data_IF_159408211012
#
_entry.id   IF_159408211012
#
_cell.length_a   1.000
_cell.length_b   1.000
_cell.length_c   1.000
_cell.angle_alpha   90.00
_cell.angle_beta   90.00
_cell.angle_gamma   90.00
#
_symmetry.space_group_name_H-M   'P 1'
#
loop_
_entity.id
_entity.type
_entity.pdbx_description
1 polymer ?
#
# COMPACT_ATOMS: atom_id res chain seq x y z
N UNK A 1 58.56 3.38 10.39
CA UNK A 1 58.17 2.58 9.34
C UNK A 1 58.06 1.27 10.71
N UNK A 2 57.53 0.16 10.32
CA UNK A 2 57.12 -1.00 9.93
C UNK A 2 55.92 -1.42 10.08
N UNK A 3 55.43 -2.64 8.42
CA UNK A 3 54.52 -2.61 8.27
C UNK A 3 54.60 -4.51 8.33
N UNK A 4 53.86 -4.91 9.16
CA UNK A 4 53.20 -6.46 9.48
C UNK A 4 51.75 -7.12 9.11
N UNK A 5 52.23 -7.78 8.19
CA UNK A 5 50.42 -8.29 7.50
C UNK A 5 50.39 -9.72 8.40
N UNK A 6 49.41 -10.35 8.70
CA UNK A 6 49.36 -11.76 9.01
C UNK A 6 47.85 -11.93 10.03
N UNK A 7 46.70 -12.60 9.80
CA UNK A 7 46.46 -13.47 8.61
C UNK A 7 45.08 -14.43 9.37
N UNK A 8 44.06 -14.08 8.27
CA UNK A 8 42.70 -14.47 8.51
C UNK A 8 42.76 -16.08 8.72
N UNK A 9 42.49 -16.48 9.92
CA UNK A 9 41.99 -17.85 9.48
C UNK A 9 40.19 -18.01 8.83
N UNK A 10 40.19 -18.74 7.07
CA UNK A 10 39.14 -18.81 6.82
C UNK A 10 38.42 -20.09 7.61
N UNK A 11 37.02 -20.06 7.99
CA UNK A 11 36.61 -21.30 8.37
C UNK A 11 35.51 -21.44 7.78
N UNK A 12 36.06 -22.97 7.10
CA UNK A 12 35.07 -23.76 6.36
C UNK A 12 33.73 -24.57 7.38
N UNK A 13 33.19 -24.82 6.55
CA UNK A 13 31.89 -25.89 6.81
C UNK A 13 31.03 -25.42 7.39
N UNK A 14 29.32 -26.26 6.64
CA UNK A 14 28.21 -26.36 7.21
C UNK A 14 27.35 -26.12 6.08
N UNK A 15 27.08 -26.91 4.87
CA UNK A 15 25.98 -26.86 4.31
C UNK A 15 25.02 -27.84 4.98
N UNK A 16 23.93 -26.62 5.20
CA UNK A 16 22.44 -27.55 5.72
C UNK A 16 21.68 -26.81 4.61
N UNK A 17 21.35 -27.59 3.79
CA UNK A 17 19.99 -27.37 2.70
C UNK A 17 18.94 -28.02 3.85
N UNK A 18 18.07 -27.22 3.93
CA UNK A 18 16.71 -27.58 4.71
C UNK A 18 15.99 -28.07 3.64
N UNK A 19 15.52 -29.32 4.15
CA UNK A 19 14.52 -30.39 3.21
C UNK A 19 13.37 -29.45 2.91
N UNK A 20 12.69 -29.50 1.73
CA UNK A 20 11.68 -28.75 1.62
C UNK A 20 10.32 -29.96 2.08
N UNK A 21 10.15 -29.93 3.06
CA UNK A 21 9.00 -31.13 3.37
C UNK A 21 7.57 -30.50 2.02
N UNK A 22 8.21 -31.88 1.16
CA UNK A 22 6.68 -32.31 0.14
C UNK A 22 5.44 -32.62 1.34
N UNK A 23 4.50 -31.62 1.33
CA UNK A 23 3.34 -31.84 2.32
C UNK A 23 3.05 -32.62 1.01
N UNK A 24 2.59 -34.02 1.13
CA UNK A 24 1.63 -35.17 0.35
C UNK A 24 0.18 -34.52 0.62
N UNK A 25 -0.55 -34.06 -0.80
CA UNK A 25 -1.87 -33.93 -0.73
C UNK A 25 -2.51 -35.44 -1.39
N UNK A 26 -3.73 -35.32 -0.83
CA UNK A 26 -4.43 -36.94 -1.40
C UNK A 26 -4.76 -36.87 -2.42
N UNK A 27 -4.21 -37.72 -3.88
CA UNK A 27 -5.25 -37.63 -5.23
C UNK A 27 -7.09 -38.20 -4.87
N UNK A 28 -7.19 -37.02 -5.50
CA UNK A 28 -8.57 -37.19 -5.38
C UNK A 28 -9.39 -37.70 -6.47
N UNK A 29 -9.51 -38.72 -6.54
CA UNK A 29 -10.38 -39.39 -7.76
C UNK A 29 -11.13 -38.70 -8.14
N UNK A 30 -11.02 -38.34 -9.88
CA UNK A 30 -11.67 -37.93 -10.66
C UNK A 30 -12.74 -38.50 -10.64
N UNK A 31 -13.94 -38.35 -10.42
CA UNK A 31 -15.30 -38.66 -10.83
C UNK A 31 -15.83 -37.40 -11.79
N UNK A 32 -16.13 -37.95 -12.75
CA UNK A 32 -16.56 -37.37 -13.89
C UNK A 32 -18.09 -36.56 -13.68
N UNK A 33 -17.96 -35.08 -13.38
CA UNK A 33 -18.94 -34.62 -13.67
C UNK A 33 -18.58 -33.11 -13.26
N UNK A 34 -17.76 -32.73 -14.47
CA UNK A 34 -17.92 -31.14 -14.86
C UNK A 34 -19.20 -30.48 -14.72
N UNK A 35 -19.46 -29.82 -13.49
CA UNK A 35 -20.76 -28.75 -13.32
C UNK A 35 -19.77 -27.76 -14.17
N UNK A 36 -20.27 -27.71 -15.51
CA UNK A 36 -19.66 -26.79 -16.49
C UNK A 36 -19.92 -25.49 -15.48
N UNK A 37 -19.51 -25.03 -14.42
CA UNK A 37 -19.56 -23.52 -14.13
C UNK A 37 -18.73 -22.91 -14.75
N UNK A 38 -20.31 -21.84 -15.65
CA UNK A 38 -20.02 -20.65 -16.18
C UNK A 38 -19.05 -19.97 -15.32
N UNK A 39 -17.57 -19.67 -15.72
CA UNK A 39 -16.64 -18.93 -15.24
C UNK A 39 -16.99 -17.40 -16.02
N UNK A 40 -18.47 -17.35 -15.11
CA UNK A 40 -18.58 -15.69 -15.40
C UNK A 40 -17.74 -14.59 -14.31
N UNK A 41 -16.90 -14.24 -16.11
CA UNK A 41 -15.74 -13.27 -15.96
C UNK A 41 -16.87 -12.03 -15.06
N UNK A 42 -16.35 -11.70 -13.45
CA UNK A 42 -16.76 -10.68 -13.19
C UNK A 42 -15.88 -9.79 -13.40
N UNK A 43 -16.29 -8.85 -14.70
CA UNK A 43 -16.17 -7.65 -14.94
C UNK A 43 -15.87 -6.77 -13.18
N UNK A 44 -14.85 -6.41 -12.77
CA UNK A 44 -15.16 -5.53 -11.73
C UNK A 44 -14.63 -4.12 -12.57
N UNK A 45 -15.85 -3.47 -11.47
CA UNK A 45 -16.16 -2.33 -12.16
C UNK A 45 -15.24 -1.06 -11.85
N UNK A 46 -14.42 -0.13 -12.89
CA UNK A 46 -13.71 0.38 -12.47
C UNK A 46 -13.83 1.27 -11.07
N UNK A 47 -12.78 1.67 -10.72
CA UNK A 47 -13.01 2.19 -9.40
C UNK A 47 -12.98 3.52 -9.47
N UNK A 48 -14.17 4.21 -8.77
CA UNK A 48 -14.61 5.73 -9.22
C UNK A 48 -13.68 6.30 -7.85
N UNK A 49 -13.50 7.80 -8.82
CA UNK A 49 -12.86 8.64 -7.74
C UNK A 49 -12.95 9.53 -7.81
N UNK A 50 -13.37 9.83 -6.15
CA UNK A 50 -13.74 11.44 -6.23
C UNK A 50 -12.64 12.10 -5.60
N UNK A 51 -12.74 13.56 -6.28
CA UNK A 51 -11.47 14.43 -6.86
C UNK A 51 -12.27 15.48 -5.42
N UNK A 52 -10.85 15.23 -4.17
CA UNK A 52 -11.29 16.50 -3.02
C UNK A 52 -10.28 17.68 -3.34
N UNK A 53 -11.18 18.51 -3.66
CA UNK A 53 -10.45 19.90 -3.78
C UNK A 53 -10.30 20.80 -3.04
N UNK A 54 -8.75 21.16 -2.90
CA UNK A 54 -7.85 21.92 -2.22
C UNK A 54 -8.33 23.66 -2.62
N UNK A 55 -8.99 23.84 -1.11
CA UNK A 55 -9.46 25.37 -1.16
C UNK A 55 -8.49 26.42 -1.46
N UNK A 56 -8.43 27.46 -1.97
CA UNK A 56 -7.79 28.92 -2.63
C UNK A 56 -8.44 30.15 -1.96
N UNK A 57 -7.32 30.72 -1.00
CA UNK A 57 -7.85 32.20 -1.21
C UNK A 57 -7.52 32.82 -2.48
N UNK A 58 -8.26 33.18 -2.69
CA UNK A 58 -8.76 34.22 -4.15
C UNK A 58 -8.24 35.51 -4.11
N UNK A 59 -8.57 36.21 -2.92
CA UNK A 59 -8.71 37.44 -2.40
C UNK A 59 -8.28 37.67 -1.52
N UNK A 60 -7.57 38.44 -0.56
CA UNK A 60 -7.15 39.09 0.87
C UNK A 60 -7.73 39.78 1.13
N UNK A 61 -9.07 39.31 1.93
CA UNK A 61 -9.96 40.35 2.16
C UNK A 61 -10.54 39.30 3.44
N UNK A 62 -11.06 40.15 4.56
CA UNK A 62 -11.37 39.47 6.01
C UNK A 62 -12.72 38.65 5.55
N UNK A 63 -13.73 38.71 4.98
CA UNK A 63 -14.64 37.39 4.62
C UNK A 63 -14.29 36.71 3.41
N UNK A 64 -13.27 36.56 2.98
CA UNK A 64 -12.79 35.86 2.01
C UNK A 64 -12.10 34.66 3.04
N UNK A 65 -11.16 35.83 3.72
CA UNK A 65 -10.40 34.72 5.00
C UNK A 65 -10.96 34.06 5.63
N UNK A 66 -12.08 34.32 6.40
CA UNK A 66 -13.08 33.56 7.15
C UNK A 66 -13.35 31.95 5.98
N UNK A 67 -14.46 32.82 5.03
CA UNK A 67 -14.43 31.39 3.81
C UNK A 67 -13.54 30.03 4.08
N UNK A 68 -12.59 30.85 3.78
CA UNK A 68 -11.06 29.88 3.13
C UNK A 68 -10.83 29.08 4.18
N UNK A 69 -10.69 29.49 5.70
CA UNK A 69 -10.41 29.09 7.09
C UNK A 69 -11.37 27.89 6.82
N UNK A 70 -12.96 28.08 7.19
CA UNK A 70 -13.79 27.16 6.95
C UNK A 70 -13.94 25.61 5.81
N UNK A 71 -13.41 26.35 4.74
CA UNK A 71 -13.68 25.04 3.51
C UNK A 71 -12.07 24.57 3.91
N UNK A 72 -11.25 25.32 4.60
CA UNK A 72 -9.90 24.74 4.65
C UNK A 72 -10.05 23.47 5.79
N UNK A 73 -11.45 23.26 6.84
CA UNK A 73 -11.16 22.48 7.76
C UNK A 73 -11.75 21.86 7.18
N UNK A 74 -13.08 21.88 6.04
CA UNK A 74 -13.72 21.00 6.09
C UNK A 74 -13.01 19.81 5.11
N UNK A 75 -12.00 20.49 4.03
CA UNK A 75 -11.66 20.13 2.91
C UNK A 75 -9.99 19.03 4.23
N UNK A 76 -9.63 19.54 4.86
CA UNK A 76 -8.77 18.51 6.17
C UNK A 76 -9.55 17.41 6.65
N UNK A 77 -11.19 17.23 7.00
CA UNK A 77 -12.14 16.31 7.21
C UNK A 77 -11.95 15.13 5.91
N UNK A 78 -12.34 15.63 5.11
CA UNK A 78 -12.63 14.74 4.03
C UNK A 78 -11.27 14.23 2.89
N UNK A 79 -9.92 15.01 3.49
CA UNK A 79 -8.53 14.34 3.41
C UNK A 79 -8.64 13.11 4.68
N UNK A 80 -8.52 13.04 5.68
CA UNK A 80 -8.60 12.57 6.85
C UNK A 80 -9.53 10.94 6.40
N UNK A 81 -10.76 10.91 5.95
CA UNK A 81 -11.83 10.03 5.77
C UNK A 81 -11.21 9.07 4.51
N UNK A 82 -10.57 10.18 3.83
CA UNK A 82 -9.84 9.11 2.56
C UNK A 82 -8.87 8.15 3.02
N UNK A 83 -7.90 9.41 3.28
CA UNK A 83 -6.69 8.75 4.27
C UNK A 83 -6.95 7.02 4.94
N UNK A 84 -8.03 7.11 5.88
CA UNK A 84 -8.42 6.35 6.62
C UNK A 84 -8.85 4.69 5.53
N UNK A 85 -10.07 5.38 4.52
CA UNK A 85 -10.09 4.45 3.54
C UNK A 85 -9.15 3.97 2.66
N UNK A 86 -8.01 4.47 2.05
CA UNK A 86 -6.67 3.82 1.31
C UNK A 86 -5.67 3.43 2.16
N UNK A 87 -5.93 3.73 3.25
CA UNK A 87 -4.44 3.45 4.31
C UNK A 87 -3.65 4.29 4.15
N UNK A 88 -3.27 5.85 3.20
CA UNK A 88 -2.26 6.66 2.62
C UNK A 88 -2.17 7.44 4.09
N UNK A 89 -0.48 7.64 4.29
CA UNK A 89 -0.17 8.58 5.18
C UNK A 89 -0.92 9.78 5.25
N UNK A 90 -1.10 10.61 5.73
CA UNK A 90 -2.00 11.82 6.09
C UNK A 90 -1.28 12.98 5.46
N UNK A 91 0.53 12.78 6.11
CA UNK A 91 1.10 13.52 5.56
C UNK A 91 2.00 14.03 4.27
N UNK A 92 1.39 12.48 3.39
CA UNK A 92 1.66 12.79 1.70
C UNK A 92 0.36 13.19 1.26
N UNK A 93 -0.23 13.59 1.68
CA UNK A 93 -1.77 13.92 0.78
C UNK A 93 -2.22 15.24 1.36
N UNK A 94 -1.91 15.77 2.40
CA UNK A 94 -1.72 16.87 3.34
C UNK A 94 -1.09 18.09 3.53
N UNK A 95 -0.93 19.53 2.52
CA UNK A 95 -0.13 19.86 2.91
C UNK A 95 -0.50 21.51 3.88
N UNK A 96 0.21 21.50 4.63
CA UNK A 96 0.16 22.37 6.17
C UNK A 96 1.34 23.83 5.46
N UNK A 97 0.39 24.56 5.76
CA UNK A 97 0.48 26.20 5.28
C UNK A 97 0.80 27.09 6.02
#
# INVERSE_FOLDING_TARGET
MTVEKSHLPAAMGGSRREAVVAQNLPTIAHSDDVDAGDDVEMAVAPPEFEFIKEPKLTKWSQPASVVFLCDRRQYEANIWERCVATGEAHENVLVII
#
